data_IF_910141770344
#
_entry.id   IF_910141770344
#
_cell.length_a   1.000
_cell.length_b   1.000
_cell.length_c   1.000
_cell.angle_alpha   90.00
_cell.angle_beta   90.00
_cell.angle_gamma   90.00
#
_symmetry.space_group_name_H-M   'P 1'
#
loop_
_entity.id
_entity.type
_entity.pdbx_description
1 polymer ?
#
# COMPACT_ATOMS: atom_id res chain seq x y z
N UNK A 1 -0.76 7.11 5.53
CA UNK A 1 -0.84 6.10 5.38
C UNK A 1 -1.02 5.54 7.12
N UNK A 2 -1.88 4.18 7.13
CA UNK A 2 -2.10 3.39 8.12
C UNK A 2 -1.65 1.77 8.08
N UNK A 3 -0.89 1.59 9.46
CA UNK A 3 -0.54 0.06 8.86
C UNK A 3 -1.63 -0.83 10.10
N UNK A 4 -1.85 -1.59 9.55
CA UNK A 4 -3.09 -2.91 10.82
C UNK A 4 -2.45 -4.03 10.63
N UNK A 5 -1.77 -4.53 11.80
CA UNK A 5 -1.05 -5.76 12.19
C UNK A 5 -1.91 -6.73 12.76
N UNK A 6 -2.13 -8.00 12.11
CA UNK A 6 -2.61 -8.91 13.42
C UNK A 6 -1.60 -9.46 14.53
N UNK A 7 -2.48 -10.35 15.57
CA UNK A 7 -1.54 -10.28 16.80
C UNK A 7 -0.35 -11.14 17.05
N UNK A 8 0.14 -11.80 15.62
CA UNK A 8 1.40 -12.29 15.41
C UNK A 8 2.24 -11.51 14.92
N UNK A 9 1.85 -10.39 14.11
CA UNK A 9 2.65 -9.65 13.17
C UNK A 9 3.32 -10.23 11.75
N UNK A 10 2.50 -11.34 11.46
CA UNK A 10 2.32 -12.19 10.56
C UNK A 10 1.76 -11.38 8.88
N UNK A 11 0.87 -10.98 9.22
CA UNK A 11 -0.34 -10.32 8.43
C UNK A 11 0.56 -8.66 9.06
N UNK A 12 0.12 -8.10 7.45
CA UNK A 12 -0.33 -6.59 7.82
C UNK A 12 -1.17 -6.19 6.49
N UNK A 13 -1.87 -5.26 7.15
CA UNK A 13 -2.81 -4.33 6.16
C UNK A 13 -2.32 -2.93 5.76
N UNK A 14 -2.34 -2.61 4.83
CA UNK A 14 -1.62 -0.98 4.68
C UNK A 14 -2.77 -0.19 3.55
N UNK A 15 -2.66 0.77 4.55
CA UNK A 15 -4.11 1.74 3.99
C UNK A 15 -3.18 2.84 3.58
N UNK A 16 -3.81 3.50 2.41
CA UNK A 16 -3.43 5.05 1.61
C UNK A 16 -4.92 5.50 1.79
N UNK A 17 -5.13 6.45 2.58
CA UNK A 17 -6.19 7.12 2.81
C UNK A 17 -5.83 8.97 2.58
N UNK A 18 -6.44 9.64 1.25
CA UNK A 18 -6.66 10.90 0.90
C UNK A 18 -7.43 11.56 1.77
N UNK A 19 -7.25 12.75 2.98
CA UNK A 19 -7.82 13.15 3.48
C UNK A 19 -9.04 14.45 3.12
N UNK A 20 -8.01 14.96 2.01
CA UNK A 20 -8.70 16.59 1.89
C UNK A 20 -9.76 15.51 0.61
N UNK A 21 -10.53 16.22 1.18
CA UNK A 21 -12.12 15.55 0.07
C UNK A 21 -11.98 16.96 -1.00
N UNK A 22 -11.34 17.54 -1.00
CA UNK A 22 -11.27 19.04 -2.80
C UNK A 22 -10.80 18.39 -3.68
N UNK A 23 -9.72 17.63 -2.97
CA UNK A 23 -8.59 16.91 -4.86
C UNK A 23 -9.49 15.74 -5.03
N UNK A 24 -9.82 15.65 -6.07
CA UNK A 24 -10.80 14.70 -6.83
C UNK A 24 -9.27 13.37 -7.41
N UNK A 25 -8.35 13.19 -6.18
CA UNK A 25 -7.61 12.11 -6.63
C UNK A 25 -7.47 10.64 -6.49
N UNK A 26 -6.79 10.12 -6.70
CA UNK A 26 -6.51 8.27 -6.12
C UNK A 26 -5.37 8.49 -5.34
N UNK A 27 -5.84 7.64 -4.02
CA UNK A 27 -4.62 7.05 -3.28
C UNK A 27 -4.20 6.12 -3.72
N UNK A 28 -3.04 5.97 -3.95
CA UNK A 28 -2.41 4.56 -3.95
C UNK A 28 -1.32 4.28 -3.53
N UNK A 29 -0.86 2.86 -3.49
CA UNK A 29 -0.10 2.23 -2.50
C UNK A 29 1.39 1.80 -3.72
N UNK A 30 2.60 2.57 -3.24
CA UNK A 30 3.84 2.10 -4.04
C UNK A 30 4.80 1.32 -2.96
N UNK A 31 5.53 0.14 -3.41
CA UNK A 31 6.29 -0.02 -2.85
C UNK A 31 7.79 0.34 -3.85
N UNK A 32 8.67 0.40 -2.24
CA UNK A 32 9.73 0.34 -3.60
C UNK A 32 9.95 1.36 -4.44
N UNK A 33 9.21 2.80 -4.15
CA UNK A 33 9.11 3.52 -5.46
C UNK A 33 9.06 3.46 -7.07
N UNK A 34 8.84 2.00 -7.01
CA UNK A 34 8.50 1.97 -8.21
C UNK A 34 7.37 1.25 -8.82
N UNK A 35 7.06 0.30 -7.41
CA UNK A 35 5.83 -0.46 -7.87
C UNK A 35 4.45 -0.34 -7.50
N UNK A 36 3.45 -0.31 -7.95
CA UNK A 36 1.94 0.28 -8.00
C UNK A 36 1.56 -1.04 -7.17
N UNK A 37 1.24 -1.10 -5.63
CA UNK A 37 0.51 -2.71 -5.67
C UNK A 37 -1.28 -1.91 -6.27
N UNK A 38 -1.61 -1.09 -5.27
CA UNK A 38 -2.84 -0.82 -5.76
C UNK A 38 -3.22 0.55 -6.08
N UNK A 39 -4.09 1.12 -6.66
CA UNK A 39 -4.64 2.47 -6.33
C UNK A 39 -6.17 2.44 -6.68
N UNK A 40 -6.95 3.79 -5.61
CA UNK A 40 -7.99 3.49 -5.70
C UNK A 40 -8.47 5.21 -5.24
N UNK A 41 -9.83 5.75 -5.30
CA UNK A 41 -10.72 7.10 -4.96
C UNK A 41 -10.81 6.89 -3.56
N UNK A 42 -10.25 8.16 -3.22
CA UNK A 42 -9.71 8.65 -1.37
C UNK A 42 -9.32 7.14 -1.02
N UNK A 43 -9.48 6.05 -0.62
CA UNK A 43 -8.98 5.34 -0.19
C UNK A 43 -8.59 3.89 -0.76
N UNK A 44 -7.26 3.22 -0.34
CA UNK A 44 -6.61 2.34 -1.16
C UNK A 44 -6.44 1.29 -0.05
N UNK A 45 -6.20 0.04 0.21
CA UNK A 45 -5.78 -0.71 1.52
C UNK A 45 -5.11 -1.95 0.23
N UNK A 46 -3.90 -2.44 0.81
CA UNK A 46 -3.39 -3.55 0.15
C UNK A 46 -3.39 -4.68 1.33
N UNK A 47 -2.98 -5.95 1.23
CA UNK A 47 -2.76 -6.71 2.15
C UNK A 47 -0.45 -7.28 2.12
N UNK A 48 -0.55 -7.34 3.02
CA UNK A 48 1.00 -8.34 2.96
C UNK A 48 1.45 -9.42 3.82
N UNK A 49 2.23 -9.95 4.30
CA UNK A 49 2.56 -10.85 4.53
C UNK A 49 4.17 -10.74 5.02
N UNK A 50 4.47 -11.28 6.60
CA UNK A 50 5.87 -11.74 6.96
C UNK A 50 6.42 -12.45 6.59
N UNK A 51 7.29 -11.84 5.57
CA UNK A 51 8.61 -13.40 5.41
C UNK A 51 9.61 -13.39 7.10
N UNK A 52 9.23 -14.02 7.47
CA UNK A 52 9.94 -14.82 8.94
C UNK A 52 11.38 -14.98 8.65
N UNK A 53 12.04 -15.33 7.62
CA UNK A 53 13.29 -16.15 7.15
C UNK A 53 13.99 -14.69 6.76
N UNK A 54 13.90 -13.71 6.17
CA UNK A 54 14.27 -12.54 5.59
C UNK A 54 13.74 -11.44 6.75
N UNK A 55 12.96 -11.44 7.32
CA UNK A 55 12.41 -10.52 8.39
C UNK A 55 12.03 -9.43 7.75
N UNK A 56 11.05 -9.75 6.14
CA UNK A 56 10.66 -8.46 5.52
C UNK A 56 9.12 -8.82 5.46
N UNK A 57 8.57 -7.56 5.41
CA UNK A 57 7.25 -7.98 4.40
C UNK A 57 7.08 -8.02 2.41
N UNK A 58 6.30 -9.09 2.65
CA UNK A 58 6.20 -9.11 1.04
C UNK A 58 4.42 -8.80 0.75
N UNK A 59 4.55 -7.57 -0.34
CA UNK A 59 3.18 -7.62 -0.81
C UNK A 59 3.27 -7.84 -2.09
N UNK A 60 2.09 -8.02 -3.11
CA UNK A 60 2.03 -8.27 -4.38
C UNK A 60 2.27 -9.52 -5.09
N UNK A 61 1.65 -9.79 -6.58
CA UNK A 61 2.28 -11.15 -7.03
C UNK A 61 2.69 -10.65 -8.04
N UNK A 62 4.05 -11.35 -8.22
CA UNK A 62 4.59 -11.58 -8.14
C UNK A 62 4.63 -10.98 -6.79
N UNK A 63 5.46 -11.80 -5.28
CA UNK A 63 6.02 -11.16 -4.07
C UNK A 63 6.47 -10.22 -3.98
N UNK A 64 6.91 -9.04 -3.72
CA UNK A 64 8.02 -7.96 -3.57
C UNK A 64 8.35 -8.03 -2.08
N UNK A 65 9.52 -8.37 -1.96
CA UNK A 65 10.03 -7.93 -0.56
C UNK A 65 10.12 -5.90 -1.04
N UNK A 66 9.08 -6.14 0.38
CA UNK A 66 8.91 -4.55 0.72
C UNK A 66 10.21 -3.79 1.73
N UNK A 67 10.74 -3.09 0.85
CA UNK A 67 11.87 -1.66 1.76
C UNK A 67 11.33 -0.46 2.18
N UNK A 68 10.48 -0.10 1.01
CA UNK A 68 9.40 1.15 1.52
C UNK A 68 8.25 1.29 1.04
N UNK A 69 7.44 1.91 1.84
CA UNK A 69 5.66 1.62 1.43
C UNK A 69 5.83 3.34 1.27
N UNK A 70 5.48 3.73 0.08
CA UNK A 70 4.66 5.21 -0.17
C UNK A 70 3.19 5.22 -0.59
N UNK A 71 2.87 6.03 0.24
CA UNK A 71 1.30 6.75 0.15
C UNK A 71 0.88 7.84 -1.27
N UNK A 72 1.07 7.80 -2.62
CA UNK A 72 0.61 8.58 -3.32
C UNK A 72 -0.44 9.38 -3.45
N UNK A 73 -0.67 10.57 -3.99
CA UNK A 73 -2.25 10.91 -4.40
C UNK A 73 -1.78 10.85 -6.12
N UNK A 74 -2.33 10.21 -6.71
CA UNK A 74 -2.39 10.35 -8.49
C UNK A 74 -3.88 10.68 -8.89
N UNK A 75 -3.45 11.21 -10.08
CA UNK A 75 -5.10 11.66 -10.95
C UNK A 75 -5.28 10.39 -11.33
N UNK A 76 -7.08 10.35 -11.28
CA UNK A 76 -7.58 9.13 -11.90
C UNK A 76 -7.09 8.74 -12.71
N UNK A 77 -7.18 7.76 -13.72
CA UNK A 77 -6.55 7.69 -15.15
C UNK A 77 -7.71 8.24 -16.09
N UNK A 78 -7.24 9.21 -16.77
CA UNK A 78 -8.20 10.33 -17.15
C UNK A 78 -9.31 9.61 -18.45
N UNK A 79 -10.62 9.60 -18.18
CA UNK A 79 -11.37 8.42 -18.95
C UNK A 79 -11.38 9.35 -20.21
#
# INVERSE_FOLDING_TARGET
MTFVYNQNRTSVVATCSQTDPAFDLNAAIVANRLNFLDFGPRNVSFPGTCNATLMRWEMGEPPLLIDTLECLLTNPPNG
#
